data_IF_712409214239
#
_entry.id   IF_712409214239
#
_cell.length_a   1.000
_cell.length_b   1.000
_cell.length_c   1.000
_cell.angle_alpha   90.00
_cell.angle_beta   90.00
_cell.angle_gamma   90.00
#
_symmetry.space_group_name_H-M   'P 1'
#
loop_
_entity.id
_entity.type
_entity.pdbx_description
1 polymer ?
#
# COMPACT_ATOMS: atom_id res chain seq x y z
N UNK A 1 -36.02 47.85 -14.84
CA UNK A 1 -35.38 48.11 -13.73
C UNK A 1 -33.88 48.22 -14.37
N UNK A 2 -32.92 49.07 -14.10
CA UNK A 2 -31.50 48.88 -14.57
C UNK A 2 -31.04 48.73 -13.54
N UNK A 3 -29.84 47.81 -13.55
CA UNK A 3 -28.94 47.38 -12.34
C UNK A 3 -28.14 48.04 -12.04
N UNK A 4 -27.73 48.81 -11.10
CA UNK A 4 -26.98 49.83 -10.35
C UNK A 4 -25.27 49.01 -10.44
N UNK A 5 -24.57 49.70 -10.94
CA UNK A 5 -23.30 49.35 -10.54
C UNK A 5 -22.65 48.61 -9.70
N UNK A 6 -22.78 48.65 -8.24
CA UNK A 6 -22.91 48.29 -7.34
C UNK A 6 -23.64 46.91 -7.07
N UNK A 7 -24.73 46.70 -7.57
CA UNK A 7 -25.40 45.46 -8.15
C UNK A 7 -24.71 44.44 -8.63
N UNK A 8 -24.22 44.56 -9.80
CA UNK A 8 -23.26 44.30 -10.57
C UNK A 8 -21.83 43.46 -10.59
N UNK A 9 -21.65 44.42 -9.58
CA UNK A 9 -20.36 44.11 -8.87
C UNK A 9 -20.55 42.72 -7.84
N UNK A 10 -21.32 43.23 -7.16
CA UNK A 10 -21.93 42.11 -5.49
C UNK A 10 -22.36 40.83 -6.75
N UNK A 11 -23.23 40.93 -7.69
CA UNK A 11 -23.48 39.51 -8.44
C UNK A 11 -22.35 39.22 -9.07
N UNK A 12 -20.97 39.71 -9.37
CA UNK A 12 -20.12 38.82 -9.92
C UNK A 12 -19.05 38.63 -8.77
N UNK A 13 -19.17 39.55 -7.68
CA UNK A 13 -18.57 38.50 -6.36
C UNK A 13 -19.13 37.12 -6.22
N UNK A 14 -20.85 37.33 -5.97
CA UNK A 14 -21.09 35.86 -5.68
C UNK A 14 -21.16 34.68 -6.59
N UNK A 15 -20.90 35.41 -7.71
CA UNK A 15 -21.15 33.97 -8.99
C UNK A 15 -19.42 33.45 -8.84
N UNK A 16 -18.80 34.04 -8.59
CA UNK A 16 -16.83 33.89 -8.71
C UNK A 16 -16.90 32.87 -6.90
N UNK A 17 -17.91 33.24 -5.78
CA UNK A 17 -17.93 32.28 -4.57
C UNK A 17 -18.38 31.02 -4.95
N UNK A 18 -19.72 31.55 -5.72
CA UNK A 18 -20.61 29.96 -5.98
C UNK A 18 -19.83 28.81 -6.80
N UNK A 19 -18.84 29.63 -7.86
CA UNK A 19 -18.19 28.67 -8.74
C UNK A 19 -16.75 28.13 -8.07
N UNK A 20 -16.05 28.63 -7.44
CA UNK A 20 -15.26 28.27 -6.92
C UNK A 20 -15.81 26.83 -5.78
N UNK A 21 -16.75 27.38 -4.93
CA UNK A 21 -17.13 26.43 -4.14
C UNK A 21 -18.07 25.33 -4.75
N UNK A 22 -18.29 25.25 -5.96
CA UNK A 22 -18.94 24.23 -6.79
C UNK A 22 -17.98 23.45 -7.45
N UNK A 23 -16.58 24.43 -7.86
CA UNK A 23 -15.70 23.59 -8.69
C UNK A 23 -14.72 23.17 -7.80
N UNK A 24 -14.54 23.22 -6.05
CA UNK A 24 -14.01 22.73 -5.41
C UNK A 24 -14.62 21.07 -4.52
N UNK A 25 -15.72 21.43 -4.76
CA UNK A 25 -16.44 20.30 -4.46
C UNK A 25 -16.47 18.91 -5.91
N UNK A 26 -16.94 19.44 -6.87
CA UNK A 26 -17.08 18.61 -8.45
C UNK A 26 -14.80 18.09 -8.08
N UNK A 27 -14.23 18.99 -7.70
CA UNK A 27 -12.79 17.97 -7.35
C UNK A 27 -12.20 17.61 -6.78
N UNK A 28 -13.26 17.36 -5.31
CA UNK A 28 -13.20 16.47 -4.48
C UNK A 28 -14.00 15.40 -4.55
N UNK A 29 -15.43 15.46 -5.39
CA UNK A 29 -15.41 13.86 -5.86
C UNK A 29 -14.90 13.39 -7.18
N UNK A 30 -14.46 13.90 -7.70
CA UNK A 30 -13.52 13.67 -9.22
C UNK A 30 -12.11 12.96 -8.33
N UNK A 31 -11.57 13.32 -7.58
CA UNK A 31 -10.88 12.65 -6.78
C UNK A 31 -11.48 11.02 -6.98
N UNK A 32 -10.71 9.87 -7.01
CA UNK A 32 -10.38 8.61 -7.00
C UNK A 32 -10.77 8.37 -5.58
N UNK A 33 -11.95 7.27 -4.92
CA UNK A 33 -11.74 7.13 -3.60
C UNK A 33 -10.21 6.56 -2.91
N UNK A 34 -10.10 6.82 -2.40
CA UNK A 34 -8.78 6.78 -1.66
C UNK A 34 -8.62 4.96 -1.70
N UNK A 35 -8.22 4.41 -2.37
CA UNK A 35 -7.87 2.87 -2.75
C UNK A 35 -8.27 2.11 -1.54
N UNK A 36 -9.08 1.43 -1.19
CA UNK A 36 -9.67 0.49 0.36
C UNK A 36 -7.91 0.07 1.00
N UNK A 37 -7.44 0.46 2.08
CA UNK A 37 -6.48 -0.09 2.32
C UNK A 37 -6.49 -2.02 2.53
N UNK A 38 -5.69 -2.19 1.21
CA UNK A 38 -5.89 -3.39 0.75
C UNK A 38 -5.28 -4.36 2.23
N UNK A 39 -6.19 -5.17 2.83
CA UNK A 39 -5.52 -5.60 4.24
C UNK A 39 -4.43 -6.80 4.00
N UNK A 40 -3.31 -5.93 4.22
CA UNK A 40 -1.86 -6.38 3.98
C UNK A 40 -1.73 -7.94 4.97
N UNK A 41 -2.03 -8.65 4.40
CA UNK A 41 -1.40 -9.94 5.50
C UNK A 41 -0.17 -10.23 5.68
N UNK A 42 0.08 -9.83 6.80
CA UNK A 42 1.22 -9.69 7.55
C UNK A 42 2.06 -11.80 7.61
N UNK A 43 3.19 -12.14 6.56
CA UNK A 43 3.08 -13.25 6.99
C UNK A 43 4.89 -13.06 7.23
N UNK A 44 5.07 -13.99 8.72
CA UNK A 44 6.38 -13.74 8.95
C UNK A 44 6.88 -15.21 8.81
N UNK A 45 8.55 -15.37 7.76
CA UNK A 45 9.08 -17.54 7.73
C UNK A 45 10.27 -16.86 7.76
N UNK A 46 10.88 -18.09 7.85
CA UNK A 46 12.42 -18.75 7.46
C UNK A 46 12.75 -18.31 6.44
N UNK A 47 14.22 -17.54 6.35
CA UNK A 47 14.95 -17.79 5.44
C UNK A 47 15.82 -17.38 5.52
N UNK A 48 16.48 -18.25 4.04
CA UNK A 48 18.20 -18.91 3.75
C UNK A 48 19.24 -17.98 3.67
N UNK A 49 20.06 -17.52 4.20
CA UNK A 49 20.75 -16.26 4.44
C UNK A 49 20.76 -15.73 2.72
N UNK A 50 20.97 -16.91 1.86
CA UNK A 50 21.39 -16.41 0.17
C UNK A 50 20.24 -15.67 -0.37
N UNK A 51 19.09 -15.73 -0.03
CA UNK A 51 17.66 -14.84 -0.07
C UNK A 51 17.25 -13.74 0.25
N UNK A 52 18.10 -13.25 1.40
CA UNK A 52 17.83 -11.96 1.98
C UNK A 52 18.03 -11.02 0.79
N UNK A 53 18.85 -11.17 0.46
CA UNK A 53 19.12 -9.49 -0.68
C UNK A 53 18.02 -9.60 -1.54
N UNK A 54 17.26 -10.99 -1.94
CA UNK A 54 15.94 -10.76 -2.75
C UNK A 54 14.68 -9.90 -1.85
N UNK A 55 14.87 -10.49 -0.88
CA UNK A 55 13.68 -9.92 0.28
C UNK A 55 13.97 -9.08 0.66
N UNK A 56 15.32 -8.24 0.65
CA UNK A 56 15.49 -7.02 1.25
C UNK A 56 14.72 -6.05 -0.08
N UNK A 57 14.67 -6.46 -1.22
CA UNK A 57 15.12 -5.99 -2.60
C UNK A 57 13.47 -4.97 -2.69
N UNK A 58 14.26 -3.45 -2.63
CA UNK A 58 12.37 -2.45 -2.72
C UNK A 58 11.29 -3.28 -3.84
N UNK A 59 11.59 -3.96 -5.20
CA UNK A 59 11.15 -3.81 -6.06
C UNK A 59 10.10 -5.36 -5.60
N UNK A 60 10.95 -6.15 -4.79
CA UNK A 60 10.36 -7.59 -4.45
C UNK A 60 9.30 -7.30 -3.74
N UNK A 61 9.75 -6.32 -2.72
CA UNK A 61 8.87 -5.99 -1.52
C UNK A 61 7.61 -5.15 -1.96
N UNK A 62 7.74 -4.32 -3.30
CA UNK A 62 6.84 -3.69 -4.20
C UNK A 62 6.04 -4.57 -4.08
N UNK A 63 6.13 -5.50 -5.16
CA UNK A 63 5.28 -7.00 -5.70
C UNK A 63 4.66 -7.41 -4.33
N UNK A 64 5.25 -7.83 -3.58
CA UNK A 64 4.45 -8.01 -2.35
C UNK A 64 3.30 -7.42 -2.17
N UNK A 65 3.35 -6.38 -1.70
CA UNK A 65 2.56 -5.45 -1.13
C UNK A 65 1.58 -5.05 -2.42
N UNK A 66 1.49 -5.23 -3.73
CA UNK A 66 0.68 -4.98 -4.36
C UNK A 66 -0.37 -6.42 -4.68
N UNK A 67 0.20 -7.28 -4.21
CA UNK A 67 -0.44 -8.98 -3.92
C UNK A 67 -1.22 -8.72 -2.24
N UNK A 68 -1.07 -7.47 -1.50
CA UNK A 68 -1.47 -7.52 -0.16
C UNK A 68 -0.95 -8.14 1.08
N UNK A 69 0.61 -8.62 0.16
CA UNK A 69 0.97 -9.38 1.43
C UNK A 69 2.71 -8.76 1.53
N UNK A 70 2.43 -8.48 3.16
CA UNK A 70 3.31 -7.81 3.78
C UNK A 70 4.45 -8.94 4.31
N UNK A 71 5.51 -8.87 3.74
CA UNK A 71 6.69 -10.17 4.02
C UNK A 71 7.86 -9.69 5.05
N UNK A 72 7.81 -10.58 6.10
CA UNK A 72 8.36 -10.43 7.27
C UNK A 72 9.42 -11.87 7.19
N UNK A 73 11.05 -11.75 7.69
CA UNK A 73 11.39 -13.21 7.69
C UNK A 73 12.65 -12.99 8.93
N UNK A 74 12.72 -14.12 9.26
CA UNK A 74 13.77 -14.65 10.08
C UNK A 74 15.20 -15.19 9.63
N UNK A 75 16.42 -15.26 9.42
CA UNK A 75 17.56 -15.19 9.27
C UNK A 75 17.69 -16.83 9.59
N UNK A 76 17.44 -17.93 8.83
CA UNK A 76 18.21 -19.31 9.58
C UNK A 76 18.56 -19.72 7.93
N UNK A 77 19.76 -20.94 8.71
CA UNK A 77 20.46 -21.55 7.81
C UNK A 77 19.13 -22.62 7.26
N UNK A 78 19.55 -22.90 6.31
CA UNK A 78 18.70 -24.52 5.54
C UNK A 78 18.36 -25.79 6.29
N UNK A 79 19.62 -25.91 7.21
CA UNK A 79 20.10 -26.64 8.33
C UNK A 79 19.27 -26.47 9.34
N UNK A 80 19.43 -25.36 10.10
CA UNK A 80 18.80 -25.04 11.27
C UNK A 80 17.53 -24.23 11.11
N UNK A 81 16.74 -24.67 9.91
CA UNK A 81 15.25 -24.70 9.70
C UNK A 81 14.74 -25.63 10.05
N UNK A 82 15.77 -26.52 9.48
CA UNK A 82 14.87 -27.89 9.38
C UNK A 82 14.37 -28.24 11.26
N UNK A 83 15.62 -27.79 12.37
CA UNK A 83 14.74 -28.27 13.71
C UNK A 83 14.34 -26.76 14.33
N UNK A 84 14.67 -25.87 13.34
CA UNK A 84 14.13 -24.42 14.14
C UNK A 84 12.41 -24.62 14.48
N UNK A 85 12.12 -23.96 15.56
CA UNK A 85 10.68 -24.13 16.13
C UNK A 85 9.83 -23.30 15.12
N UNK A 86 9.16 -23.95 14.49
CA UNK A 86 7.76 -23.22 13.16
C UNK A 86 6.69 -22.61 13.54
N UNK A 87 6.49 -22.60 15.02
CA UNK A 87 5.91 -22.13 15.86
C UNK A 87 5.62 -20.01 15.37
N UNK A 88 4.22 -19.52 14.87
CA UNK A 88 3.84 -18.43 13.92
C UNK A 88 5.08 -17.76 12.78
N UNK A 89 5.72 -18.89 12.59
CA UNK A 89 5.99 -18.91 11.35
C UNK A 89 5.01 -19.55 10.06
N UNK A 90 4.99 -18.33 9.01
CA UNK A 90 3.59 -18.62 7.71
C UNK A 90 4.83 -19.31 6.65
N UNK A 91 6.15 -19.52 6.46
CA UNK A 91 6.33 -20.06 5.75
C UNK A 91 8.28 -20.60 6.16
N UNK A 92 8.82 -21.29 5.05
CA UNK A 92 10.17 -21.46 5.24
C UNK A 92 10.64 -21.60 3.80
N UNK A 93 11.62 -20.47 3.61
CA UNK A 93 12.58 -20.46 2.31
C UNK A 93 14.08 -20.44 1.90
N UNK A 94 14.76 -21.72 1.90
CA UNK A 94 14.25 -22.50 1.06
C UNK A 94 14.43 -23.77 1.68
N UNK A 95 13.18 -24.14 1.79
CA UNK A 95 13.60 -25.30 2.68
C UNK A 95 12.40 -25.81 2.50
N UNK A 96 11.76 -26.62 1.47
CA UNK A 96 10.89 -28.36 1.36
C UNK A 96 11.53 -29.30 1.49
N UNK A 97 11.67 -30.01 2.37
CA UNK A 97 12.26 -31.26 2.92
C UNK A 97 13.83 -31.31 2.44
N UNK A 98 14.63 -31.88 3.77
CA UNK A 98 15.88 -32.17 2.92
C UNK A 98 15.98 -32.98 1.81
N UNK A 99 16.97 -32.95 0.52
CA UNK A 99 17.07 -33.98 -0.18
C UNK A 99 17.21 -35.01 0.38
N UNK A 100 16.00 -36.14 0.72
CA UNK A 100 17.12 -37.26 0.66
C UNK A 100 17.17 -37.90 -0.67
N UNK A 101 19.01 -38.73 -0.28
CA UNK A 101 19.29 -39.46 -1.55
C UNK A 101 18.79 -40.57 -1.94
#
# INVERSE_FOLDING_TARGET
MKLSKSKIIGLIALLAVVGVVCGTLVWRQSQPAPAEPTEQVSITGYLGGEKNGLFDDAKFKALAAKQGIAIDYRKAGSLAMMDADRKGMDYLFPSSRAAVE
#
